data_IF_286326893103
#
_entry.id   IF_286326893103
#
_cell.length_a   1.000
_cell.length_b   1.000
_cell.length_c   1.000
_cell.angle_alpha   90.00
_cell.angle_beta   90.00
_cell.angle_gamma   90.00
#
_symmetry.space_group_name_H-M   'P 1'
#
loop_
_entity.id
_entity.type
_entity.pdbx_description
1 polymer ?
#
# COMPACT_ATOMS: atom_id res chain seq x y z
N UNK A 1 15.83 -2.42 19.71
CA UNK A 1 17.10 -2.99 18.72
C UNK A 1 17.00 -4.46 18.84
N UNK A 2 16.63 -5.37 18.58
CA UNK A 2 16.27 -6.20 18.48
C UNK A 2 16.15 -7.46 17.15
N UNK A 3 16.17 -8.59 16.60
CA UNK A 3 15.84 -8.88 15.86
C UNK A 3 16.34 -8.13 14.41
N UNK A 4 17.27 -8.32 13.48
CA UNK A 4 17.48 -8.09 12.64
C UNK A 4 17.88 -6.43 12.41
N UNK A 5 17.94 -5.50 13.49
CA UNK A 5 17.38 -4.17 13.43
C UNK A 5 19.10 -3.74 13.76
N UNK A 6 18.83 -2.06 13.53
CA UNK A 6 20.21 -1.49 13.50
C UNK A 6 20.12 0.02 13.94
N UNK A 7 21.08 0.73 14.51
CA UNK A 7 21.05 1.75 14.14
C UNK A 7 21.91 2.66 13.63
N UNK A 8 23.07 1.82 13.77
CA UNK A 8 24.36 2.29 12.86
C UNK A 8 24.69 0.83 12.61
N UNK A 9 25.72 0.47 11.36
CA UNK A 9 26.34 -0.67 11.14
C UNK A 9 25.62 -1.81 10.57
N UNK A 10 25.71 -3.12 11.07
CA UNK A 10 24.84 -4.28 10.28
C UNK A 10 23.93 -5.23 11.31
N UNK A 11 22.48 -5.19 10.96
CA UNK A 11 22.44 -6.23 11.91
C UNK A 11 21.80 -7.14 10.76
N UNK A 12 21.37 -8.28 10.96
CA UNK A 12 21.15 -9.41 10.23
C UNK A 12 20.78 -10.30 11.12
N UNK A 13 19.17 -10.84 10.88
CA UNK A 13 18.64 -12.39 11.23
C UNK A 13 18.31 -13.27 9.58
N UNK A 14 18.72 -14.44 10.00
CA UNK A 14 18.51 -15.29 9.20
C UNK A 14 17.65 -16.34 9.71
N UNK A 15 16.55 -16.83 9.82
CA UNK A 15 15.83 -17.88 9.87
C UNK A 15 15.86 -18.57 8.47
N UNK A 16 15.89 -20.04 8.78
CA UNK A 16 15.65 -21.49 8.09
C UNK A 16 14.31 -22.03 8.06
N UNK A 17 13.69 -22.29 9.58
CA UNK A 17 12.30 -22.87 9.31
C UNK A 17 11.79 -22.56 10.40
N UNK A 18 10.55 -22.71 10.56
CA UNK A 18 9.80 -22.75 12.14
C UNK A 18 8.45 -22.14 11.99
N UNK A 19 7.57 -22.16 12.65
CA UNK A 19 6.64 -21.23 12.85
C UNK A 19 6.94 -20.86 13.98
N UNK A 20 7.55 -19.07 13.91
CA UNK A 20 8.18 -18.63 14.81
C UNK A 20 7.51 -17.17 15.62
N UNK A 21 7.95 -16.81 16.36
CA UNK A 21 6.79 -15.45 16.72
C UNK A 21 8.28 -14.13 16.78
N UNK A 22 7.86 -13.43 16.35
CA UNK A 22 8.88 -12.10 16.29
C UNK A 22 7.65 -10.94 16.99
N UNK A 23 8.45 -10.77 18.44
CA UNK A 23 7.62 -9.82 19.00
C UNK A 23 8.42 -8.26 19.71
N UNK A 24 8.20 -7.56 19.85
CA UNK A 24 8.79 -6.27 20.65
C UNK A 24 7.86 -4.82 20.30
N UNK A 25 8.30 -3.91 20.86
CA UNK A 25 7.14 -2.81 21.39
C UNK A 25 7.80 -2.02 20.03
N UNK A 26 9.62 -1.59 19.60
CA UNK A 26 9.26 -0.66 18.61
C UNK A 26 11.34 -1.22 18.56
N UNK A 27 11.75 -0.69 17.02
CA UNK A 27 13.01 -1.16 16.54
C UNK A 27 13.46 -2.55 16.75
N UNK A 28 12.97 -3.38 15.47
CA UNK A 28 12.89 -4.82 15.57
C UNK A 28 12.02 -4.91 13.59
N UNK A 29 11.81 -5.89 13.41
CA UNK A 29 12.13 -6.80 12.93
C UNK A 29 13.14 -5.97 11.47
N UNK A 30 14.24 -6.08 11.41
CA UNK A 30 14.65 -5.36 10.18
C UNK A 30 14.99 -3.96 9.99
N UNK A 31 13.95 -3.42 10.77
CA UNK A 31 14.35 -1.50 11.36
C UNK A 31 15.56 -1.10 11.06
N UNK A 32 16.09 0.02 10.17
CA UNK A 32 17.33 0.54 10.16
C UNK A 32 17.40 2.33 9.81
N UNK A 33 17.85 2.92 10.73
CA UNK A 33 18.29 4.46 10.77
C UNK A 33 19.30 3.97 10.45
N UNK A 34 20.14 4.60 9.26
CA UNK A 34 22.14 5.04 9.77
C UNK A 34 22.61 3.86 9.01
N UNK A 35 22.45 2.38 8.70
CA UNK A 35 23.20 1.67 8.38
C UNK A 35 22.19 0.32 7.96
N UNK A 36 22.61 -0.99 7.98
CA UNK A 36 21.63 -1.96 7.08
C UNK A 36 21.11 -2.89 8.11
N UNK A 37 19.69 -3.09 8.19
CA UNK A 37 19.54 -4.07 9.00
C UNK A 37 18.12 -5.16 8.28
N UNK A 38 18.47 -6.45 8.60
CA UNK A 38 17.83 -7.15 7.59
C UNK A 38 17.19 -8.37 8.78
N UNK A 39 15.91 -8.55 8.03
CA UNK A 39 15.47 -9.78 8.59
C UNK A 39 15.20 -11.05 7.11
N UNK A 40 15.34 -12.38 7.74
CA UNK A 40 15.16 -13.28 6.47
C UNK A 40 14.74 -13.82 6.77
N UNK A 41 13.44 -14.63 6.92
CA UNK A 41 12.49 -16.09 7.20
C UNK A 41 12.65 -16.71 5.74
N UNK A 42 12.36 -18.07 6.01
CA UNK A 42 12.77 -19.06 4.98
C UNK A 42 11.51 -19.85 4.87
N UNK A 43 10.53 -20.01 5.65
CA UNK A 43 10.00 -20.86 5.83
C UNK A 43 8.93 -20.86 7.28
N UNK A 44 7.56 -21.05 7.28
CA UNK A 44 6.31 -21.55 8.64
C UNK A 44 5.49 -20.52 8.41
N UNK A 45 4.72 -20.95 9.40
CA UNK A 45 3.67 -19.55 9.69
C UNK A 45 3.98 -19.46 10.75
N UNK A 46 3.98 -18.11 10.43
CA UNK A 46 5.27 -16.69 11.02
C UNK A 46 4.40 -15.56 11.98
N UNK A 47 4.43 -15.20 12.61
CA UNK A 47 3.98 -13.97 13.70
C UNK A 47 5.27 -12.74 14.17
N UNK A 48 4.45 -11.79 13.28
CA UNK A 48 5.12 -10.54 13.31
C UNK A 48 4.82 -9.45 14.05
N UNK A 49 4.95 -9.24 15.44
CA UNK A 49 4.06 -8.22 15.69
C UNK A 49 5.31 -6.99 16.38
N UNK A 50 4.67 -6.03 15.91
CA UNK A 50 5.50 -4.17 16.54
C UNK A 50 4.88 -3.72 16.39
N UNK A 51 4.86 -2.39 17.28
CA UNK A 51 4.44 -1.01 17.33
C UNK A 51 4.74 -0.02 16.87
N UNK A 52 6.13 0.21 16.63
CA UNK A 52 6.29 1.59 16.00
C UNK A 52 7.60 1.17 15.70
N UNK A 53 8.02 1.51 14.43
CA UNK A 53 9.58 1.56 14.30
C UNK A 53 9.85 0.21 13.66
N UNK A 54 9.47 -0.55 12.68
CA UNK A 54 9.53 -1.94 12.90
C UNK A 54 9.28 -2.73 11.53
N UNK A 55 9.59 -3.68 11.08
CA UNK A 55 9.65 -4.32 10.02
C UNK A 55 9.84 -4.12 8.32
N UNK A 56 11.48 -4.27 8.58
CA UNK A 56 11.85 -3.49 7.46
C UNK A 56 11.81 -1.70 7.30
N UNK A 57 11.63 -1.08 8.13
CA UNK A 57 11.34 0.50 8.07
C UNK A 57 12.79 1.02 8.33
N UNK A 58 13.21 1.77 6.94
CA UNK A 58 14.28 2.29 6.52
C UNK A 58 13.76 4.12 6.59
N UNK A 59 15.03 4.50 8.07
CA UNK A 59 14.77 5.72 8.06
C UNK A 59 16.74 6.41 7.64
N UNK A 60 16.71 7.69 8.05
CA UNK A 60 17.99 8.41 7.33
C UNK A 60 19.32 7.65 7.24
N UNK A 61 19.84 7.61 5.35
CA UNK A 61 20.67 6.65 5.24
C UNK A 61 21.20 5.51 5.81
N UNK A 62 19.71 4.94 6.14
CA UNK A 62 19.45 3.28 6.35
C UNK A 62 18.71 2.37 5.15
N UNK A 63 19.41 1.43 5.04
CA UNK A 63 18.43 0.10 4.62
C UNK A 63 17.55 -0.58 5.22
N UNK A 64 16.60 -0.98 5.15
CA UNK A 64 16.07 -1.96 6.03
C UNK A 64 15.25 -3.02 5.48
N UNK A 65 15.35 -3.94 5.48
CA UNK A 65 14.46 -5.41 5.23
C UNK A 65 13.76 -6.35 5.83
N UNK A 66 12.03 -6.68 5.66
CA UNK A 66 12.06 -8.05 6.09
C UNK A 66 11.53 -8.90 5.12
N UNK A 67 12.36 -10.28 4.36
CA UNK A 67 11.97 -10.91 3.93
C UNK A 67 11.54 -12.04 3.98
N UNK A 68 9.60 -12.29 4.19
CA UNK A 68 9.57 -13.85 4.74
C UNK A 68 9.66 -14.41 3.12
N UNK A 69 9.47 -15.94 2.64
CA UNK A 69 9.63 -16.26 1.37
C UNK A 69 8.64 -17.39 1.65
N UNK A 70 7.74 -17.65 2.64
CA UNK A 70 6.69 -19.07 2.01
C UNK A 70 5.61 -19.32 3.71
N UNK A 71 4.71 -18.82 3.61
CA UNK A 71 3.88 -19.11 5.38
C UNK A 71 2.61 -18.54 5.06
N UNK A 72 1.53 -18.83 5.73
CA UNK A 72 0.60 -18.30 6.09
C UNK A 72 1.00 -17.19 7.63
N UNK A 73 1.26 -16.47 7.51
CA UNK A 73 2.23 -15.08 7.73
C UNK A 73 0.80 -14.18 8.39
N UNK A 74 0.98 -13.69 9.68
CA UNK A 74 0.78 -12.62 10.54
C UNK A 74 1.63 -11.23 10.62
N UNK A 75 1.03 -10.70 10.03
CA UNK A 75 2.16 -8.99 9.94
C UNK A 75 1.25 -8.02 10.80
N UNK A 76 1.43 -7.48 11.98
CA UNK A 76 0.68 -6.58 13.00
C UNK A 76 1.97 -5.41 13.27
N UNK A 77 1.50 -4.07 12.57
CA UNK A 77 2.18 -2.83 12.85
C UNK A 77 1.06 -2.09 13.55
N UNK A 78 1.04 -1.43 15.03
CA UNK A 78 0.05 -0.33 15.87
C UNK A 78 -0.05 -0.95 17.10
N UNK A 79 -1.61 -1.30 17.29
CA UNK A 79 -2.02 -1.24 18.62
C UNK A 79 -1.31 -0.32 20.23
N UNK A 80 -0.74 0.40 20.05
CA UNK A 80 -0.11 0.59 21.14
C UNK A 80 -0.05 2.50 21.29
N UNK A 81 0.04 2.94 20.36
CA UNK A 81 0.51 4.66 20.54
C UNK A 81 -0.67 5.30 19.81
N UNK A 82 -1.84 6.27 20.26
CA UNK A 82 -2.44 6.80 19.21
C UNK A 82 -1.33 7.75 18.24
N UNK A 83 -1.92 7.88 17.02
CA UNK A 83 -1.24 8.59 15.90
C UNK A 83 -0.92 9.88 16.51
N UNK A 84 -0.37 10.79 15.58
CA UNK A 84 0.24 12.39 15.97
C UNK A 84 -0.70 13.57 15.03
N UNK A 85 -2.29 12.90 14.12
CA UNK A 85 -3.10 14.17 13.63
C UNK A 85 -4.28 13.97 14.79
N UNK A 86 -4.18 15.34 15.45
CA UNK A 86 -5.60 15.75 15.91
C UNK A 86 -6.88 15.44 15.44
N UNK A 87 -6.80 15.67 14.37
CA UNK A 87 -8.30 15.82 13.63
C UNK A 87 -8.76 14.10 13.33
N UNK A 88 -7.94 13.08 13.48
CA UNK A 88 -8.46 11.79 12.87
C UNK A 88 -7.92 11.02 13.93
N UNK A 89 -8.73 9.80 14.07
CA UNK A 89 -8.43 8.92 15.14
C UNK A 89 -7.49 7.74 14.70
N UNK A 90 -6.76 6.80 15.40
CA UNK A 90 -5.90 5.77 14.88
C UNK A 90 -4.70 5.72 15.77
N UNK A 91 -4.00 4.48 15.22
CA UNK A 91 -2.65 4.39 15.81
C UNK A 91 -1.44 4.54 14.85
N UNK A 92 -0.29 4.55 15.57
CA UNK A 92 1.04 5.06 15.03
C UNK A 92 1.46 4.17 14.60
N UNK A 93 2.23 4.14 12.97
CA UNK A 93 2.97 2.30 12.74
C UNK A 93 4.08 2.77 12.24
N UNK A 94 4.35 3.12 11.11
CA UNK A 94 5.91 3.12 10.80
C UNK A 94 6.77 1.67 10.40
N UNK A 95 6.22 0.92 10.04
CA UNK A 95 6.44 -0.71 9.50
C UNK A 95 6.10 -1.27 8.54
N UNK A 96 6.35 -2.15 7.90
CA UNK A 96 6.12 -2.94 7.07
C UNK A 96 6.71 -2.30 5.19
N UNK A 97 8.07 -2.03 5.74
CA UNK A 97 8.54 -1.25 4.03
C UNK A 97 8.59 0.31 4.06
N UNK A 98 8.59 0.85 5.30
CA UNK A 98 8.53 2.20 5.08
C UNK A 98 9.69 2.60 5.22
N UNK A 99 10.06 3.80 4.32
CA UNK A 99 11.25 4.52 4.54
C UNK A 99 10.92 5.76 4.12
N UNK A 100 11.47 6.56 5.65
CA UNK A 100 11.02 7.72 6.45
C UNK A 100 12.52 8.52 6.85
N UNK A 101 12.06 10.04 6.56
CA UNK A 101 13.31 11.07 6.89
C UNK A 101 12.07 11.24 8.04
N UNK A 102 13.62 11.74 8.80
CA UNK A 102 13.36 12.79 9.96
C UNK A 102 12.93 14.41 9.47
N UNK A 103 11.73 14.77 9.46
CA UNK A 103 11.65 15.51 8.89
C UNK A 103 11.88 17.10 9.17
N UNK A 104 12.58 18.03 8.07
CA UNK A 104 13.41 19.58 8.81
C UNK A 104 14.80 18.74 9.29
N UNK A 105 15.45 17.37 9.45
CA UNK A 105 16.52 17.53 9.69
C UNK A 105 17.67 16.32 9.03
N UNK A 106 16.85 15.03 8.33
CA UNK A 106 17.56 14.39 7.27
C UNK A 106 16.82 13.67 6.88
N UNK A 107 17.61 13.46 4.91
CA UNK A 107 16.10 12.55 4.15
C UNK A 107 15.81 11.27 4.83
N UNK A 108 14.71 10.74 4.39
CA UNK A 108 14.89 9.26 4.17
C UNK A 108 15.68 8.29 4.09
N UNK A 109 15.35 6.53 4.54
CA UNK A 109 16.21 5.88 4.07
C UNK A 109 15.51 4.79 3.24
N UNK A 110 15.66 3.67 2.83
CA UNK A 110 14.74 3.14 2.09
C UNK A 110 14.73 1.64 3.17
N UNK A 111 13.13 1.45 2.87
CA UNK A 111 12.77 0.22 4.02
C UNK A 111 11.97 -0.08 2.79
N UNK A 112 11.90 -2.38 3.18
CA UNK A 112 11.64 -2.77 2.40
C UNK A 112 10.77 -3.91 2.91
N UNK A 113 9.68 -4.53 2.65
CA UNK A 113 9.15 -5.81 3.22
C UNK A 113 8.79 -6.45 1.61
N UNK A 114 9.03 -7.94 1.97
CA UNK A 114 8.94 -8.51 0.85
C UNK A 114 8.32 -10.04 1.73
N UNK A 115 7.25 -10.66 1.15
CA UNK A 115 6.43 -11.74 1.13
C UNK A 115 6.29 -12.85 0.13
N UNK A 116 6.84 -13.98 0.18
CA UNK A 116 7.26 -14.73 -0.81
C UNK A 116 5.56 -15.74 -1.47
N UNK A 117 4.63 -15.52 -0.45
CA UNK A 117 3.23 -15.93 -0.49
C UNK A 117 2.79 -17.37 0.57
N UNK A 118 1.22 -17.06 0.43
CA UNK A 118 0.68 -17.81 1.33
C UNK A 118 -1.01 -16.79 1.47
N UNK A 119 -1.54 -17.21 2.54
CA UNK A 119 -3.07 -16.44 2.67
C UNK A 119 -2.37 -15.36 3.72
N UNK A 120 -2.09 -14.08 3.59
CA UNK A 120 -1.32 -13.42 4.89
C UNK A 120 -1.93 -12.09 4.84
N UNK A 121 -1.89 -11.82 6.24
CA UNK A 121 -2.45 -10.84 6.86
C UNK A 121 -1.68 -9.44 7.69
N UNK A 122 -2.09 -8.42 6.86
CA UNK A 122 -1.30 -7.16 7.25
C UNK A 122 -2.02 -6.20 7.68
N UNK A 123 -1.58 -6.24 9.45
CA UNK A 123 -2.56 -4.98 10.13
C UNK A 123 -2.18 -3.89 10.46
N UNK A 124 -2.57 -2.85 10.25
CA UNK A 124 -1.67 -1.34 10.53
C UNK A 124 -2.92 -0.45 10.54
N UNK A 125 -2.49 0.91 10.98
CA UNK A 125 -3.47 2.26 10.92
C UNK A 125 -2.96 2.79 10.35
N UNK A 126 -2.02 3.54 10.75
CA UNK A 126 -1.23 5.00 10.66
C UNK A 126 0.45 4.54 9.62
N UNK A 127 0.40 5.17 8.23
CA UNK A 127 1.86 4.89 7.95
C UNK A 127 2.85 3.87 7.93
N UNK A 128 2.41 2.75 7.30
CA UNK A 128 2.79 1.57 7.26
C UNK A 128 2.92 1.34 5.82
N UNK A 129 3.28 0.09 5.25
CA UNK A 129 2.67 -0.80 4.05
C UNK A 129 3.35 -0.04 2.91
N UNK A 130 4.47 -0.29 2.64
CA UNK A 130 5.44 0.38 1.18
C UNK A 130 5.23 1.18 1.18
N UNK A 131 5.34 2.29 2.57
CA UNK A 131 5.31 3.80 2.48
C UNK A 131 6.70 4.69 2.22
N UNK A 132 6.36 5.95 1.36
CA UNK A 132 7.08 6.87 1.69
C UNK A 132 6.99 8.14 2.97
N UNK A 133 7.72 8.42 3.56
CA UNK A 133 7.99 9.39 4.16
C UNK A 133 9.28 10.87 4.03
N UNK A 134 9.09 11.80 3.78
CA UNK A 134 10.10 12.57 3.94
C UNK A 134 11.36 12.84 3.12
N UNK A 135 11.48 12.56 1.65
CA UNK A 135 12.60 11.84 0.97
C UNK A 135 13.06 10.64 1.25
N UNK A 136 12.47 9.79 2.12
CA UNK A 136 12.24 8.08 1.80
C UNK A 136 12.32 7.60 0.57
N UNK A 137 11.85 6.33 0.93
CA UNK A 137 11.32 5.40 -0.34
C UNK A 137 11.05 3.87 0.54
N UNK A 138 9.65 4.04 0.37
CA UNK A 138 9.14 2.64 0.87
C UNK A 138 8.99 1.47 -0.29
N UNK A 139 8.68 0.27 0.19
CA UNK A 139 8.76 -0.71 -0.89
C UNK A 139 8.18 -2.42 -0.27
N UNK A 140 7.17 -2.70 -0.44
CA UNK A 140 6.29 -3.41 -0.61
C UNK A 140 5.79 -4.73 -1.04
N UNK A 141 6.27 -6.00 -1.53
CA UNK A 141 6.07 -6.66 -2.70
C UNK A 141 5.43 -7.97 -1.58
N UNK A 142 4.29 -8.32 -2.35
CA UNK A 142 3.58 -10.02 -2.56
C UNK A 142 3.93 -10.33 -3.58
N UNK A 143 4.54 -11.69 -3.17
CA UNK A 143 4.25 -12.41 -4.43
C UNK A 143 3.49 -13.28 -4.70
N UNK A 144 2.38 -13.25 -3.48
CA UNK A 144 0.96 -14.44 -4.67
C UNK A 144 0.52 -14.86 -3.13
N UNK A 145 -1.08 -15.04 -2.76
CA UNK A 145 -2.20 -15.42 -1.69
C UNK A 145 -3.04 -14.54 -1.66
N UNK A 146 -3.67 -15.37 -0.99
CA UNK A 146 -5.55 -14.62 -1.02
C UNK A 146 -5.55 -13.28 0.46
N UNK A 147 -4.49 -11.94 0.05
CA UNK A 147 -3.90 -11.51 1.38
C UNK A 147 -4.97 -10.71 1.92
N UNK A 148 -4.66 -10.26 3.27
CA UNK A 148 -5.57 -8.77 3.93
C UNK A 148 -5.04 -8.37 4.54
N UNK A 149 -4.96 -6.95 4.00
CA UNK A 149 -4.51 -5.26 4.19
C UNK A 149 -5.84 -4.81 5.15
N UNK A 150 -5.56 -5.21 6.35
CA UNK A 150 -6.63 -4.46 6.95
C UNK A 150 -6.04 -3.77 8.14
N UNK A 151 -6.72 -2.70 8.72
CA UNK A 151 -6.71 -1.68 9.56
C UNK A 151 -6.64 -2.41 11.32
N UNK A 152 -5.72 -2.31 12.08
CA UNK A 152 -5.81 -3.38 13.16
C UNK A 152 -6.92 -2.93 14.01
N UNK A 153 -7.22 -4.72 14.49
CA UNK A 153 -8.32 -4.69 15.45
C UNK A 153 -8.24 -5.00 16.82
N UNK A 154 -6.95 -5.41 17.10
CA UNK A 154 -6.80 -5.27 18.91
C UNK A 154 -5.40 -4.01 19.27
N UNK A 155 -5.13 -4.12 20.40
CA UNK A 155 -4.82 -3.25 20.92
C UNK A 155 -3.12 -3.96 20.90
N UNK A 156 -1.75 -3.50 20.67
CA UNK A 156 -0.44 -3.85 21.26
C UNK A 156 -0.97 -5.83 21.66
N UNK A 157 -1.42 -5.36 22.86
CA UNK A 157 -1.24 -6.66 24.02
C UNK A 157 -2.31 -7.62 23.40
N UNK A 158 -3.00 -7.41 22.25
CA UNK A 158 -3.84 -8.63 21.81
C UNK A 158 -5.26 -8.51 22.25
N UNK A 159 -5.86 -7.12 23.17
CA UNK A 159 -7.07 -7.34 23.73
C UNK A 159 -7.53 -6.49 23.10
N UNK A 160 -8.89 -5.82 23.61
CA UNK A 160 -9.47 -5.07 22.65
C UNK A 160 -8.33 -3.78 23.20
N UNK A 161 -8.88 -3.03 21.88
CA UNK A 161 -9.04 -1.63 21.29
C UNK A 161 -9.83 -0.37 21.90
N UNK A 162 -9.12 0.43 21.86
CA UNK A 162 -10.12 1.60 22.53
C UNK A 162 -10.28 2.68 21.28
N UNK A 163 -9.09 3.05 20.65
CA UNK A 163 -9.14 3.66 19.53
C UNK A 163 -10.17 2.91 18.60
N UNK A 164 -10.90 3.48 17.14
CA UNK A 164 -11.74 3.68 16.49
C UNK A 164 -10.68 2.55 15.24
N UNK A 165 -11.41 1.85 14.57
CA UNK A 165 -10.92 1.50 13.13
C UNK A 165 -11.02 2.39 11.95
N UNK A 166 -9.17 3.35 12.18
CA UNK A 166 -9.06 4.17 10.78
C UNK A 166 -7.66 3.61 10.36
N UNK A 167 -7.94 4.32 9.53
CA UNK A 167 -6.44 3.82 8.86
C UNK A 167 -6.58 5.55 7.79
N UNK A 168 -4.62 6.03 7.93
CA UNK A 168 -4.92 7.06 7.02
C UNK A 168 -3.28 6.62 6.23
N UNK A 169 -2.59 6.76 5.56
CA UNK A 169 -1.58 6.55 4.59
C UNK A 169 -0.99 4.69 4.81
N UNK A 170 -2.13 4.18 3.68
CA UNK A 170 -2.25 2.87 3.47
C UNK A 170 -1.21 1.99 2.95
N UNK A 171 -1.70 1.73 1.72
CA UNK A 171 -1.30 0.93 0.93
C UNK A 171 -0.26 1.65 -0.39
N UNK A 172 1.42 1.83 -0.46
CA UNK A 172 1.72 1.99 -1.62
C UNK A 172 1.68 3.51 -1.28
N UNK A 173 2.11 4.37 -0.54
CA UNK A 173 1.59 5.71 -0.37
C UNK A 173 2.85 6.70 -0.49
N UNK A 174 2.93 8.36 -1.10
CA UNK A 174 4.13 8.71 -1.02
C UNK A 174 3.59 10.04 -0.02
N UNK A 175 4.85 10.63 0.71
CA UNK A 175 4.25 12.18 1.34
C UNK A 175 5.45 12.91 1.47
N UNK A 176 5.39 14.04 1.39
CA UNK A 176 6.59 14.93 1.31
C UNK A 176 7.79 15.18 0.83
N UNK A 177 7.88 14.79 -0.23
CA UNK A 177 9.17 14.41 -1.56
C UNK A 177 9.61 13.06 -1.59
N UNK A 178 8.53 11.75 -1.25
CA UNK A 178 9.08 11.09 -0.95
C UNK A 178 8.22 9.72 -2.12
N UNK A 179 8.40 8.16 -1.90
CA UNK A 179 8.25 7.36 -3.26
C UNK A 179 7.68 6.60 -1.96
N UNK A 180 6.27 5.91 -2.37
CA UNK A 180 6.02 4.53 -2.13
C UNK A 180 5.58 3.84 -2.72
N UNK A 181 5.61 2.25 -2.69
CA UNK A 181 5.13 1.22 -3.78
C UNK A 181 4.53 0.18 -3.01
N UNK A 182 3.48 -0.24 -3.44
CA UNK A 182 3.26 -1.85 -3.26
C UNK A 182 3.02 -2.38 -4.34
N UNK A 183 3.28 -3.42 -4.74
CA UNK A 183 3.23 -4.57 -5.52
C UNK A 183 2.29 -6.00 -5.08
N UNK A 184 1.20 -6.14 -5.40
CA UNK A 184 0.87 -7.57 -5.75
C UNK A 184 0.69 -8.43 -6.78
N UNK A 185 1.16 -9.82 -6.15
CA UNK A 185 1.61 -10.67 -7.89
C UNK A 185 0.63 -11.56 -8.49
N UNK A 186 -0.27 -11.77 -7.12
CA UNK A 186 -1.15 -12.66 -7.53
C UNK A 186 -2.20 -13.10 -6.35
N UNK A 187 -3.31 -13.26 -6.48
CA UNK A 187 -4.65 -13.59 -5.33
C UNK A 187 -5.77 -13.09 -5.52
N UNK A 188 -6.83 -13.48 -4.86
CA UNK A 188 -7.98 -12.70 -4.49
C UNK A 188 -7.81 -12.10 -3.02
N UNK A 189 -7.80 -10.72 -3.44
CA UNK A 189 -7.12 -9.60 -2.42
C UNK A 189 -7.80 -8.12 -1.59
N UNK A 190 -7.81 -8.11 -0.41
CA UNK A 190 -8.50 -7.12 -0.10
C UNK A 190 -7.52 -6.08 0.87
N UNK A 191 -8.03 -4.82 0.47
CA UNK A 191 -7.36 -3.59 0.51
C UNK A 191 -8.48 -2.66 1.60
N UNK A 192 -8.28 -2.64 2.81
CA UNK A 192 -8.91 -1.68 3.88
C UNK A 192 -7.98 -0.28 3.71
N UNK A 193 -9.06 0.56 3.95
CA UNK A 193 -8.70 1.88 4.26
C UNK A 193 -10.00 2.62 4.60
N UNK A 194 -9.22 4.18 5.23
CA UNK A 194 -10.16 5.14 5.29
C UNK A 194 -10.05 6.51 4.61
N UNK A 195 -8.57 6.64 4.38
CA UNK A 195 -8.64 8.31 3.89
C UNK A 195 -7.12 8.14 3.64
N UNK A 196 -6.72 8.98 2.23
CA UNK A 196 -5.10 9.31 2.03
C UNK A 196 -4.68 7.50 1.94
N UNK A 197 -5.05 6.57 1.20
CA UNK A 197 -4.76 5.25 1.31
C UNK A 197 -3.79 4.61 0.06
N UNK A 198 -4.36 3.68 -0.76
CA UNK A 198 -4.15 2.81 -1.80
C UNK A 198 -3.73 3.43 -3.36
N UNK A 199 -2.02 3.71 -2.99
CA UNK A 199 -1.84 4.69 -3.99
C UNK A 199 -1.78 5.76 -4.19
N UNK A 200 -1.85 6.28 -2.83
CA UNK A 200 -1.65 7.86 -2.81
C UNK A 200 -0.76 8.59 -2.97
N UNK A 201 -0.79 9.73 -3.25
CA UNK A 201 0.50 11.06 -2.96
C UNK A 201 -0.17 11.92 -2.49
N UNK A 202 0.76 12.46 -1.57
CA UNK A 202 0.92 14.21 -1.24
C UNK A 202 2.50 14.65 -0.86
N UNK A 203 2.32 16.17 -1.22
CA UNK A 203 3.51 17.10 -1.24
C UNK A 203 4.88 16.18 -1.80
N UNK A 204 4.43 16.63 -3.30
CA UNK A 204 5.55 16.55 -4.18
C UNK A 204 6.07 15.13 -4.44
N UNK A 205 4.98 14.26 -4.04
CA UNK A 205 5.62 12.25 -4.01
C UNK A 205 5.06 11.44 -5.40
N UNK A 206 5.32 10.20 -4.83
CA UNK A 206 4.89 9.46 -5.75
C UNK A 206 4.01 8.26 -4.91
N UNK A 207 3.19 7.67 -4.72
CA UNK A 207 2.39 6.80 -4.00
C UNK A 207 1.75 5.68 -5.39
N UNK A 208 2.34 4.50 -5.34
CA UNK A 208 1.53 3.45 -6.49
C UNK A 208 1.56 2.14 -5.64
N UNK A 209 -0.22 1.53 -5.60
CA UNK A 209 -0.59 0.10 -6.01
C UNK A 209 -0.54 -0.36 -7.39
N UNK A 210 -0.01 -1.73 -7.50
CA UNK A 210 -0.32 -1.87 -8.49
C UNK A 210 -0.24 -3.42 -8.28
N UNK A 211 -1.53 -3.75 -8.28
CA UNK A 211 -1.92 -5.21 -7.96
C UNK A 211 -1.87 -6.07 -9.72
N UNK A 212 -1.95 -7.22 -9.48
CA UNK A 212 -1.35 -8.25 -10.97
C UNK A 212 -1.94 -8.94 -11.22
N UNK A 213 -2.86 -9.90 -10.47
CA UNK A 213 -3.78 -11.05 -10.76
C UNK A 213 -4.29 -11.23 -9.48
N UNK A 214 -5.86 -11.41 -9.68
CA UNK A 214 -6.79 -11.54 -8.67
C UNK A 214 -8.39 -11.05 -8.96
N UNK A 215 -9.55 -11.40 -7.85
CA UNK A 215 -10.68 -10.75 -7.74
C UNK A 215 -10.48 -9.97 -6.72
N UNK A 216 -10.34 -8.69 -6.69
CA UNK A 216 -9.69 -7.69 -5.54
C UNK A 216 -10.51 -6.87 -5.16
N UNK A 217 -10.72 -6.71 -3.94
CA UNK A 217 -11.57 -6.03 -3.02
C UNK A 217 -10.63 -4.81 -2.37
N UNK A 218 -11.09 -3.22 -3.34
CA UNK A 218 -10.94 -2.07 -2.40
C UNK A 218 -11.33 -1.70 -1.90
N UNK A 219 -11.70 -1.72 -0.42
CA UNK A 219 -12.40 -1.12 0.46
C UNK A 219 -12.45 0.12 0.85
N UNK A 220 -11.13 0.30 0.34
CA UNK A 220 -10.90 1.84 1.11
C UNK A 220 -11.15 3.35 0.38
N UNK A 221 -12.49 3.81 0.96
CA UNK A 221 -13.73 3.97 0.60
C UNK A 221 -14.02 5.64 0.72
N UNK A 222 -12.73 6.12 1.74
CA UNK A 222 -13.13 7.76 2.13
C UNK A 222 -12.20 8.58 1.02
N UNK A 223 -12.06 9.74 1.96
CA UNK A 223 -11.19 11.02 1.20
C UNK A 223 -9.91 10.35 0.54
N UNK A 224 -9.32 10.66 -0.42
CA UNK A 224 -8.03 10.30 -1.23
C UNK A 224 -8.15 9.52 -0.80
N UNK A 225 -8.26 8.60 -1.06
CA UNK A 225 -7.97 7.02 -1.08
C UNK A 225 -7.33 6.25 -2.14
N UNK A 226 -8.10 5.84 -3.58
CA UNK A 226 -7.71 5.00 -4.91
C UNK A 226 -6.80 6.07 -5.64
N UNK A 227 -5.57 5.68 -5.41
CA UNK A 227 -5.09 6.13 -6.97
C UNK A 227 -4.68 7.83 -6.78
N UNK A 228 -4.69 8.96 -5.69
CA UNK A 228 -4.93 9.72 -5.95
C UNK A 228 -3.78 10.76 -5.76
N UNK A 229 -3.30 11.64 -6.66
CA UNK A 229 -2.59 12.74 -5.63
C UNK A 229 -2.94 13.76 -5.45
N UNK A 230 -2.28 14.57 -4.43
CA UNK A 230 -2.74 15.84 -3.58
C UNK A 230 -1.50 16.76 -3.50
N UNK A 231 -1.69 17.86 -3.66
CA UNK A 231 -0.49 18.87 -3.46
C UNK A 231 0.52 18.58 -4.32
N UNK A 232 0.32 18.93 -5.41
CA UNK A 232 1.46 17.82 -6.11
C UNK A 232 2.70 16.69 -6.24
N UNK A 233 0.83 16.04 -5.68
CA UNK A 233 1.29 14.47 -5.78
C UNK A 233 0.98 13.29 -7.30
N UNK A 234 1.49 12.54 -7.13
CA UNK A 234 1.16 11.55 -8.52
C UNK A 234 0.96 10.57 -7.72
N UNK A 235 -0.30 10.09 -7.82
CA UNK A 235 -0.72 8.76 -7.17
C UNK A 235 -1.41 7.79 -8.30
N UNK A 236 -1.03 6.30 -7.91
CA UNK A 236 -1.36 5.55 -8.98
C UNK A 236 -2.18 4.43 -8.31
N UNK A 237 -3.32 4.02 -8.78
CA UNK A 237 -3.81 2.54 -8.32
C UNK A 237 -3.56 1.91 -9.78
N UNK A 238 -2.86 0.86 -10.38
CA UNK A 238 -2.96 -0.09 -11.04
C UNK A 238 -3.30 -1.38 -11.15
N UNK A 239 -4.77 -1.72 -11.40
CA UNK A 239 -4.79 -3.24 -11.64
C UNK A 239 -4.45 -3.85 -13.02
N UNK A 240 -4.70 -5.17 -12.69
CA UNK A 240 -4.61 -5.97 -13.70
C UNK A 240 -4.94 -6.97 -13.97
N UNK A 241 -5.96 -7.66 -13.90
CA UNK A 241 -6.55 -8.68 -14.50
C UNK A 241 -7.38 -8.97 -13.26
N UNK A 242 -9.08 -9.42 -13.32
CA UNK A 242 -9.91 -9.73 -12.44
C UNK A 242 -10.88 -9.09 -12.45
N UNK A 243 -12.29 -10.00 -12.16
CA UNK A 243 -13.51 -9.26 -11.81
C UNK A 243 -13.43 -8.29 -10.30
N UNK A 244 -12.93 -6.65 -10.29
CA UNK A 244 -12.54 -6.31 -9.06
C UNK A 244 -13.67 -5.44 -8.54
N UNK A 245 -13.74 -4.95 -7.15
CA UNK A 245 -14.72 -4.27 -6.57
C UNK A 245 -13.85 -3.13 -6.31
N UNK A 246 -14.05 -2.20 -6.73
CA UNK A 246 -13.69 -0.66 -6.19
C UNK A 246 -14.35 0.23 -5.20
N UNK A 247 -14.69 -0.32 -3.90
CA UNK A 247 -15.70 0.78 -3.08
C UNK A 247 -15.40 2.48 -2.65
N UNK A 248 -16.64 3.33 -2.70
CA UNK A 248 -16.34 4.05 -2.06
C UNK A 248 -16.16 5.61 -3.81
N UNK A 249 -15.98 6.40 -3.79
CA UNK A 249 -16.30 7.66 -5.19
C UNK A 249 -15.15 8.19 -5.33
N UNK A 250 -14.14 8.06 -4.76
CA UNK A 250 -12.38 8.68 -4.96
C UNK A 250 -11.41 8.12 -6.11
N UNK A 251 -11.69 7.31 -6.74
CA UNK A 251 -10.97 6.22 -7.27
C UNK A 251 -10.62 7.26 -8.70
N UNK A 252 -9.21 7.37 -8.99
CA UNK A 252 -8.63 8.30 -9.85
C UNK A 252 -8.77 10.05 -9.74
N UNK A 253 -9.29 10.34 -8.99
CA UNK A 253 -9.99 11.76 -8.38
C UNK A 253 -8.41 13.02 -8.24
N UNK A 254 -8.96 13.59 -9.25
CA UNK A 254 -7.67 14.47 -8.83
C UNK A 254 -8.42 15.92 -7.89
N UNK A 255 -7.62 16.07 -6.68
CA UNK A 255 -8.29 17.73 -5.91
C UNK A 255 -7.91 18.56 -7.14
N UNK A 256 -8.77 19.73 -7.14
CA UNK A 256 -7.96 21.21 -7.72
C UNK A 256 -7.40 22.03 -6.57
N UNK A 257 -7.26 21.33 -5.46
CA UNK A 257 -6.57 22.61 -4.94
C UNK A 257 -5.10 22.28 -4.70
N UNK A 258 -4.26 22.81 -4.54
CA UNK A 258 -2.98 23.02 -4.25
C UNK A 258 -2.44 24.26 -3.31
N UNK A 259 -2.34 23.95 -2.13
CA UNK A 259 -2.12 24.99 -1.16
C UNK A 259 -0.65 24.99 -0.64
N UNK A 260 0.41 23.52 -0.68
CA UNK A 260 1.83 23.66 -0.89
C UNK A 260 2.48 24.55 -1.28
N UNK A 261 1.99 24.40 -2.96
CA UNK A 261 2.93 24.60 -3.63
C UNK A 261 2.37 25.73 -4.41
N UNK A 262 2.96 27.01 -5.14
CA UNK A 262 2.38 28.06 -6.19
C UNK A 262 2.49 27.31 -7.63
N UNK A 263 1.14 27.46 -8.15
CA UNK A 263 0.61 26.90 -9.60
C UNK A 263 1.21 28.35 -10.20
N UNK A 264 1.26 28.35 -11.55
CA UNK A 264 1.06 26.89 -12.22
C UNK A 264 2.61 26.60 -12.16
N UNK A 265 3.71 26.74 -11.30
CA UNK A 265 4.74 26.37 -11.60
C UNK A 265 5.05 24.69 -10.61
N UNK A 266 4.53 24.31 -9.80
CA UNK A 266 4.30 23.10 -9.69
C UNK A 266 3.77 22.11 -10.38
N UNK A 267 2.93 22.51 -11.74
CA UNK A 267 2.24 21.74 -12.63
C UNK A 267 1.06 21.68 -12.06
N UNK A 268 0.20 20.10 -11.12
CA UNK A 268 -1.16 20.08 -10.92
C UNK A 268 -0.86 18.45 -9.74
N UNK A 269 -2.14 18.48 -9.92
CA UNK A 269 -1.97 16.70 -9.10
C UNK A 269 -2.17 15.60 -9.89
N UNK A 270 -1.92 14.95 -10.21
CA UNK A 270 -2.03 13.67 -11.24
C UNK A 270 -2.54 12.28 -10.54
N UNK A 271 -3.46 11.69 -10.94
CA UNK A 271 -4.46 10.46 -10.13
C UNK A 271 -4.15 9.73 -11.10
N UNK A 272 -4.16 8.78 -10.96
CA UNK A 272 -4.76 7.46 -11.57
C UNK A 272 -5.27 5.88 -11.15
N UNK A 273 -6.46 5.83 -11.58
CA UNK A 273 -6.85 4.46 -11.16
C UNK A 273 -6.76 4.02 -12.87
N UNK A 274 -5.75 2.94 -13.02
CA UNK A 274 -5.95 2.02 -14.04
C UNK A 274 -6.03 0.95 -14.04
N UNK A 275 -7.11 0.14 -14.52
CA UNK A 275 -7.78 -1.27 -14.64
C UNK A 275 -7.45 -1.90 -16.02
N UNK A 276 -7.56 -3.46 -15.59
CA UNK A 276 -6.64 -4.05 -17.38
C UNK A 276 -7.23 -5.18 -17.58
N UNK A 277 -8.47 -5.55 -17.69
CA UNK A 277 -9.08 -6.73 -17.88
C UNK A 277 -10.76 -6.55 -17.43
N UNK A 278 -11.56 -8.10 -17.19
CA UNK A 278 -12.30 -7.94 -16.18
C UNK A 278 -13.38 -7.59 -16.40
N UNK A 279 -14.45 -7.65 -15.61
CA UNK A 279 -15.69 -6.82 -15.55
C UNK A 279 -15.78 -6.37 -13.59
N UNK A 280 -15.41 -5.42 -14.09
CA UNK A 280 -15.02 -4.46 -12.81
C UNK A 280 -16.39 -3.52 -12.44
N UNK A 281 -16.49 -3.27 -10.62
CA UNK A 281 -17.49 -2.54 -10.32
C UNK A 281 -16.45 -1.09 -9.54
N UNK A 282 -17.07 -0.01 -9.85
CA UNK A 282 -16.27 1.02 -9.32
C UNK A 282 -18.10 1.99 -8.68
N UNK A 283 -17.70 2.04 -7.14
CA UNK A 283 -18.20 2.87 -6.37
C UNK A 283 -18.55 4.28 -6.53
N UNK A 284 -17.74 5.15 -7.76
CA UNK A 284 -17.60 6.11 -8.05
C UNK A 284 -18.98 6.13 -9.16
N UNK A 285 -19.18 5.16 -9.70
CA UNK A 285 -20.05 4.92 -10.69
C UNK A 285 -19.59 5.05 -12.41
N UNK A 286 -18.74 5.06 -12.28
CA UNK A 286 -17.82 4.45 -13.73
C UNK A 286 -18.02 3.24 -13.99
N UNK A 287 -18.48 3.46 -14.86
CA UNK A 287 -19.05 1.85 -16.23
C UNK A 287 -17.54 1.29 -16.33
N UNK A 288 -17.90 -0.13 -16.45
CA UNK A 288 -16.62 -1.13 -17.09
C UNK A 288 -16.17 -0.50 -18.38
N UNK A 289 -14.79 -0.84 -18.84
CA UNK A 289 -14.05 -0.92 -20.20
C UNK A 289 -14.73 0.76 -20.54
N UNK A 290 -14.45 1.69 -19.87
CA UNK A 290 -14.60 3.13 -19.74
C UNK A 290 -12.79 4.12 -19.13
N UNK A 291 -12.76 5.50 -20.07
CA UNK A 291 -12.20 6.14 -19.97
C UNK A 291 -12.95 7.50 -19.51
N UNK A 292 -12.21 7.92 -18.03
CA UNK A 292 -13.44 9.13 -17.48
C UNK A 292 -12.45 10.08 -16.71
N UNK A 293 -11.97 11.16 -16.52
CA UNK A 293 -11.78 12.21 -16.46
C UNK A 293 -12.46 12.51 -15.10
N UNK A 294 -11.63 12.71 -13.90
CA UNK A 294 -12.17 12.18 -12.45
C UNK A 294 -11.16 13.94 -11.76
N UNK A 295 -12.09 14.83 -11.18
CA UNK A 295 -12.06 16.14 -10.68
C UNK A 295 -11.30 16.94 -11.80
N UNK A 296 -9.77 17.95 -11.28
CA UNK A 296 -9.10 18.38 -12.50
C UNK A 296 -8.53 17.77 -13.58
N UNK A 297 -7.96 18.90 -14.30
CA UNK A 297 -6.98 17.61 -15.32
C UNK A 297 -6.07 16.55 -14.87
N UNK A 298 -5.83 16.46 -14.19
CA UNK A 298 -4.93 15.01 -14.16
C UNK A 298 -5.07 14.17 -13.41
N UNK A 299 -6.90 13.79 -13.14
CA UNK A 299 -7.56 12.63 -12.47
C UNK A 299 -7.96 12.00 -13.54
N UNK A 300 -7.63 10.80 -13.23
CA UNK A 300 -8.29 9.45 -14.64
C UNK A 300 -8.82 8.42 -13.81
N UNK A 301 -9.90 7.50 -13.99
CA UNK A 301 -10.30 6.29 -14.09
C UNK A 301 -10.35 5.52 -15.33
N UNK A 302 -9.03 4.90 -15.65
CA UNK A 302 -9.31 4.00 -17.12
C UNK A 302 -9.30 2.63 -16.52
N UNK A 303 -10.23 2.36 -17.74
CA UNK A 303 -10.42 0.68 -17.37
C UNK A 303 -10.63 -0.03 -19.01
N UNK A 304 -9.57 -1.06 -18.99
CA UNK A 304 -9.79 -1.18 -20.59
C UNK A 304 -10.00 -3.27 -20.41
N UNK A 305 -10.41 -3.64 -21.36
CA UNK A 305 -10.47 -4.98 -21.67
C UNK A 305 -9.18 -5.38 -22.38
N UNK A 306 -8.88 -6.88 -21.85
CA UNK A 306 -7.85 -7.82 -22.64
C UNK A 306 -8.06 -7.53 -23.89
N UNK A 307 -7.24 -7.67 -24.82
CA UNK A 307 -7.11 -8.12 -26.31
C UNK A 307 -7.96 -9.07 -26.75
N UNK A 308 -8.30 -9.73 -25.70
CA UNK A 308 -8.63 -11.68 -26.08
C UNK A 308 -10.01 -11.63 -25.56
N UNK A 309 -10.45 -10.60 -24.74
CA UNK A 309 -11.79 -10.26 -24.26
C UNK A 309 -12.49 -9.35 -25.48
N UNK A 310 -11.85 -9.04 -25.77
CA UNK A 310 -12.73 -8.05 -27.20
C UNK A 310 -12.64 -8.58 -28.63
N UNK A 311 -11.79 -9.61 -28.49
CA UNK A 311 -11.60 -10.71 -29.70
C UNK A 311 -12.93 -11.76 -30.05
N UNK A 312 -13.27 -12.34 -28.00
CA UNK A 312 -14.12 -12.63 -28.19
C UNK A 312 -15.58 -12.08 -28.43
N UNK A 313 -15.61 -10.74 -27.58
CA UNK A 313 -17.08 -10.66 -27.97
C UNK A 313 -17.46 -9.92 -30.04
N UNK A 314 -16.25 -9.82 -30.75
CA UNK A 314 -16.08 -9.49 -31.75
C UNK A 314 -16.31 -10.60 -32.47
N UNK A 315 -16.33 -11.88 -31.91
CA UNK A 315 -16.49 -13.06 -32.86
C UNK A 315 -17.90 -13.98 -32.45
N UNK A 316 -18.08 -13.38 -31.15
CA UNK A 316 -19.64 -13.28 -30.90
C UNK A 316 -20.80 -13.22 -31.38
N UNK A 317 -20.64 -11.77 -31.62
CA UNK A 317 -21.36 -10.66 -32.33
C UNK A 317 -21.70 -10.92 -34.24
N UNK A 318 -20.43 -11.77 -34.73
CA UNK A 318 -20.20 -12.36 -36.19
C UNK A 318 -20.94 -13.66 -35.98
N UNK A 319 -21.03 -14.61 -35.25
CA UNK A 319 -22.22 -15.70 -35.05
C UNK A 319 -23.51 -15.24 -35.02
N UNK A 320 -23.94 -14.16 -34.43
CA UNK A 320 -25.27 -14.25 -34.34
C UNK A 320 -25.74 -13.46 -35.29
N UNK A 321 -25.06 -12.78 -36.63
CA UNK A 321 -25.96 -12.12 -37.64
C UNK A 321 -25.34 -13.32 -38.22
N UNK A 322 -24.43 -14.62 -38.71
CA UNK A 322 -24.69 -15.48 -39.64
C UNK A 322 -25.89 -16.62 -39.02
N UNK A 323 -26.30 -16.78 -38.01
CA UNK A 323 -27.40 -17.99 -37.36
C UNK A 323 -29.12 -17.56 -37.79
N UNK A 324 -29.02 -16.01 -38.31
CA UNK A 324 -30.37 -15.42 -38.76
C UNK A 324 -30.86 -15.28 -39.69
N UNK A 325 -30.54 -15.89 -40.53
CA UNK A 325 -30.11 -16.26 -42.50
C UNK A 325 -31.44 -17.39 -42.83
#
# INVERSE_FOLDING_TARGET
VAQGSTIAGVGILVDFAGDDRYAGLRRLQGQALGGVGLLIDRAGNDSYRAALWAQGMGAPLGFALLDDLDGDDHYFCGGQWPDSYEETPGIEGWGQGVGAGLRQVANGGIGVILDGGGDDVYEFDYLAHGGGYWCGLGFARDFGGNDQRLVTRTAFNGGPRTEPNFQRFGCGWGCHYAMGFLFDDAGDDVYEGRIMGTGMAWDCSLGALCDFAGNDVYKAAGGLTQGVGAQMGFGILFDYNGDDVFHGSNQGYAPPSISYHTLPGCGGNFSFLVDYGGSDSYGSGARNSSYIQRGDAGGYVIDRPRQDETESTANHSQNEHTTGS
#
